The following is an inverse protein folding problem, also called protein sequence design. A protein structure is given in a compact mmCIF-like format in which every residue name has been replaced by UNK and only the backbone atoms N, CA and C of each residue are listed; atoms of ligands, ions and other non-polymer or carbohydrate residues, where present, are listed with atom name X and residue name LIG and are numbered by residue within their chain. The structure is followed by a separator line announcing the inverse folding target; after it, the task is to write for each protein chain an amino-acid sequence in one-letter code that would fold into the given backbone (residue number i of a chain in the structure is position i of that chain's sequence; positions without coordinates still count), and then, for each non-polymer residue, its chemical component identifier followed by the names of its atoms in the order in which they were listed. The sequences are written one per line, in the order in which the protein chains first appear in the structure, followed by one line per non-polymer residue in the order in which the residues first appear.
data_IF_912627758782
#
_entry.id   IF_912627758782
#
_cell.length_a   1.000
_cell.length_b   1.000
_cell.length_c   1.000
_cell.angle_alpha   90.00
_cell.angle_beta   90.00
_cell.angle_gamma   90.00
#
_symmetry.space_group_name_H-M   'P 1'
#
loop_
_entity.id
_entity.type
_entity.pdbx_description
1 polymer ?
#
# COMPACT_ATOMS: atom_id res chain seq x y z
N UNK A 1 -7.89 -2.80 -8.87
CA UNK A 1 -7.07 -2.43 -8.13
C UNK A 1 -5.88 -3.24 -7.61
N UNK A 2 -6.85 -4.06 -6.84
CA UNK A 2 -6.08 -5.11 -5.54
C UNK A 2 -5.32 -5.89 -6.03
N UNK A 3 -5.98 -6.81 -6.76
CA UNK A 3 -5.52 -8.10 -7.33
C UNK A 3 -4.19 -7.90 -8.61
N UNK A 4 -3.78 -6.87 -9.07
CA UNK A 4 -2.98 -6.65 -9.97
C UNK A 4 -1.13 -6.11 -9.08
N UNK A 5 -1.22 -5.75 -8.17
CA UNK A 5 -0.42 -5.37 -7.19
C UNK A 5 -0.01 -6.60 -6.17
N UNK A 6 -1.13 -7.18 -5.51
CA UNK A 6 -1.10 -8.45 -4.50
C UNK A 6 -0.11 -9.44 -5.03
N UNK A 7 0.51 -10.05 -4.04
CA UNK A 7 1.28 -11.37 -4.42
C UNK A 7 2.45 -10.96 -5.61
N UNK A 8 2.77 -9.53 -5.69
CA UNK A 8 4.01 -8.96 -6.24
C UNK A 8 5.66 -8.82 -5.76
N UNK A 9 6.46 -9.32 -6.52
CA UNK A 9 7.83 -9.26 -5.98
C UNK A 9 7.78 -10.25 -4.90
N UNK A 10 8.94 -9.32 -3.64
CA UNK A 10 9.36 -9.61 -2.48
C UNK A 10 8.13 -9.07 -1.12
N UNK A 11 7.98 -7.92 -1.58
CA UNK A 11 7.26 -6.82 -0.56
C UNK A 11 5.84 -6.40 -0.66
N UNK A 12 5.00 -6.69 -2.27
CA UNK A 12 4.11 -6.39 -2.53
C UNK A 12 2.56 -7.86 -1.87
N UNK A 13 2.38 -7.49 -0.61
CA UNK A 13 1.52 -8.99 -0.09
C UNK A 13 1.08 -8.63 1.69
N UNK A 14 1.13 -9.50 1.84
CA UNK A 14 1.03 -9.65 3.47
C UNK A 14 2.32 -9.56 3.37
N UNK A 15 3.23 -9.21 4.74
CA UNK A 15 4.36 -8.47 4.99
C UNK A 15 4.85 -9.12 3.94
N UNK A 16 6.59 -8.89 3.92
CA UNK A 16 7.56 -8.65 3.01
C UNK A 16 9.16 -9.01 3.11
N UNK A 17 10.10 -9.79 2.81
CA UNK A 17 11.50 -9.96 2.69
C UNK A 17 11.96 -9.88 1.81
N UNK A 18 13.29 -9.70 1.76
CA UNK A 18 14.27 -10.48 0.54
C UNK A 18 14.56 -8.55 -0.30
N UNK A 19 15.50 -8.61 -1.83
CA UNK A 19 15.62 -7.89 -2.19
C UNK A 19 14.77 -7.67 -3.24
N UNK A 20 14.62 -6.55 -3.36
CA UNK A 20 14.01 -5.44 -3.94
C UNK A 20 14.16 -6.04 -5.53
N UNK A 21 12.99 -6.26 -6.11
CA UNK A 21 12.80 -7.09 -7.45
C UNK A 21 12.44 -5.88 -8.34
N UNK A 22 11.99 -4.82 -8.35
CA UNK A 22 11.60 -3.55 -9.06
C UNK A 22 11.27 -2.19 -8.08
N UNK A 23 11.06 -1.47 -9.23
CA UNK A 23 10.21 0.00 -8.58
C UNK A 23 9.33 -0.50 -8.19
N UNK A 24 8.22 -0.99 -8.21
CA UNK A 24 7.03 -1.50 -7.81
C UNK A 24 6.90 -2.02 -6.27
N UNK A 25 7.76 -3.30 -6.43
CA UNK A 25 8.21 -4.08 -4.80
C UNK A 25 8.99 -2.90 -3.83
N UNK A 26 9.95 -1.94 -4.50
CA UNK A 26 10.13 -0.63 -3.66
C UNK A 26 8.83 0.27 -3.16
N UNK A 27 7.98 -0.06 -3.61
CA UNK A 27 6.67 1.00 -3.27
C UNK A 27 6.19 0.31 -2.12
N UNK A 28 6.03 -1.56 -2.34
CA UNK A 28 5.75 -2.07 -1.53
C UNK A 28 6.57 -1.98 -0.37
N UNK A 29 7.53 -2.29 -0.20
CA UNK A 29 8.76 -2.13 0.59
C UNK A 29 8.49 -0.72 1.70
N UNK A 30 8.23 0.02 0.93
CA UNK A 30 8.06 1.62 1.48
C UNK A 30 7.04 1.93 2.12
N UNK A 31 5.92 1.18 1.79
CA UNK A 31 4.76 1.01 2.76
C UNK A 31 4.36 -0.25 3.91
N UNK A 32 5.27 -1.41 3.77
CA UNK A 32 5.03 -2.01 4.95
C UNK A 32 5.70 -1.30 6.31
N UNK A 33 6.94 -0.86 6.15
CA UNK A 33 7.74 0.16 6.58
C UNK A 33 6.75 1.27 6.96
N UNK A 34 5.72 2.01 6.34
CA UNK A 34 5.18 2.94 6.80
C UNK A 34 4.26 2.43 7.86
N UNK A 35 3.94 1.02 7.46
CA UNK A 35 2.60 0.87 8.37
C UNK A 35 2.98 -0.32 9.50
N UNK A 36 4.28 -0.73 9.69
CA UNK A 36 5.48 -1.49 10.55
C UNK A 36 5.74 0.09 11.59
N UNK A 37 6.03 1.28 11.31
CA UNK A 37 6.03 2.25 11.76
C UNK A 37 4.84 3.10 12.57
N UNK A 38 3.92 3.16 12.48
CA UNK A 38 2.46 3.57 12.51
C UNK A 38 2.73 3.28 13.92
N UNK A 39 1.93 4.43 14.73
CA UNK A 39 1.73 4.43 16.01
C UNK A 39 0.35 3.36 16.74
N UNK A 40 0.01 2.25 15.93
CA UNK A 40 -0.99 1.91 15.89
C UNK A 40 -0.61 0.39 16.73
N UNK A 41 -1.47 -0.11 17.83
CA UNK A 41 -1.47 -1.34 18.68
C UNK A 41 -1.31 -2.42 17.67
N UNK A 42 -0.91 -3.31 17.30
CA UNK A 42 -1.54 -4.68 17.38
C UNK A 42 -2.93 -5.14 16.65
N UNK A 43 -3.32 -4.93 17.59
CA UNK A 43 -4.95 -5.01 17.73
C UNK A 43 -5.62 -4.12 16.39
N UNK A 44 -5.26 -2.88 16.46
CA UNK A 44 -5.76 -2.40 15.09
C UNK A 44 -5.07 -2.41 13.85
N UNK A 45 -4.10 -3.15 13.95
CA UNK A 45 -3.34 -3.42 12.59
C UNK A 45 -3.92 -4.94 12.10
N UNK A 46 -4.11 -5.35 12.95
CA UNK A 46 -4.62 -6.99 12.94
C UNK A 46 -6.73 -6.96 12.70
N UNK A 47 -7.50 -6.28 13.20
CA UNK A 47 -8.46 -6.29 12.69
C UNK A 47 -8.81 -5.13 11.84
N UNK A 48 -8.16 -4.62 11.33
CA UNK A 48 -7.84 -3.81 10.01
C UNK A 48 -8.31 -2.14 10.79
N UNK A 49 -7.61 -0.74 10.44
CA UNK A 49 -8.07 -0.06 10.65
C UNK A 49 -9.36 0.67 9.95
N UNK A 50 -10.04 1.00 10.22
CA UNK A 50 -10.45 2.28 9.39
C UNK A 50 -10.50 3.96 9.37
N UNK A 51 -10.30 4.38 8.60
CA UNK A 51 -9.72 5.25 8.13
C UNK A 51 -10.98 6.18 6.72
N UNK A 52 -10.85 7.40 6.81
CA UNK A 52 -12.08 7.45 5.55
C UNK A 52 -11.13 8.47 4.50
N UNK A 53 -10.81 8.25 3.18
CA UNK A 53 -10.69 9.19 2.40
C UNK A 53 -11.35 9.53 1.24
N UNK A 54 -10.86 10.30 0.24
CA UNK A 54 -11.75 11.20 -0.76
C UNK A 54 -10.48 10.98 -2.35
N UNK A 55 -11.11 10.58 -3.45
CA UNK A 55 -9.95 11.07 -4.42
C UNK A 55 -10.43 12.31 -4.79
N UNK A 56 -9.58 13.27 -5.28
CA UNK A 56 -9.45 14.67 -5.77
C UNK A 56 -8.54 14.56 -6.51
N UNK A 57 -9.22 15.50 -7.57
CA UNK A 57 -9.16 15.76 -9.21
C UNK A 57 -7.75 16.29 -9.21
N UNK A 58 -7.24 17.20 -9.98
CA UNK A 58 -5.83 17.92 -9.90
C UNK A 58 -6.41 19.50 -9.76
N UNK A 59 -7.64 19.63 -9.25
CA UNK A 59 -8.18 21.17 -9.16
C UNK A 59 -8.84 21.11 -7.50
N UNK A 60 -8.58 19.71 -7.09
CA UNK A 60 -9.20 19.50 -5.84
C UNK A 60 -10.53 19.30 -5.56
N UNK A 61 -11.05 18.62 -6.73
CA UNK A 61 -12.56 18.18 -6.45
C UNK A 61 -12.81 17.13 -6.12
N UNK A 62 -13.91 16.11 -5.33
CA UNK A 62 -14.07 14.98 -5.60
C UNK A 62 -14.72 14.37 -6.51
N UNK A 63 -14.12 13.30 -6.73
CA UNK A 63 -14.62 12.57 -7.78
C UNK A 63 -15.51 11.55 -7.56
N UNK A 64 -16.39 11.61 -8.37
CA UNK A 64 -17.73 10.59 -8.60
C UNK A 64 -17.46 9.15 -8.77
N UNK A 65 -17.94 8.16 -8.33
CA UNK A 65 -17.97 6.48 -8.23
C UNK A 65 -18.16 6.46 -9.46
N UNK A 66 -19.10 6.74 -10.63
CA UNK A 66 -19.14 6.90 -12.41
C UNK A 66 -17.25 6.93 -12.72
N UNK A 67 -17.02 8.35 -12.20
CA UNK A 67 -15.41 8.97 -12.94
C UNK A 67 -14.83 7.87 -12.70
N UNK A 68 -14.85 6.64 -11.31
CA UNK A 68 -13.55 6.36 -10.82
C UNK A 68 -14.02 5.02 -11.52
N UNK A 69 -14.90 4.69 -11.93
CA UNK A 69 -15.02 3.35 -12.36
C UNK A 69 -14.42 2.94 -14.04
N UNK A 70 -13.87 1.26 -13.90
CA UNK A 70 -13.04 1.40 -14.91
C UNK A 70 -13.99 1.50 -16.33
N UNK A 71 -15.26 1.84 -16.09
CA UNK A 71 -16.52 1.87 -17.80
C UNK A 71 -16.48 3.11 -18.05
N UNK A 72 -15.78 4.19 -17.45
CA UNK A 72 -15.24 5.25 -17.76
C UNK A 72 -14.30 5.43 -18.86
N UNK A 73 -14.24 4.44 -19.44
CA UNK A 73 -13.26 4.67 -21.09
C UNK A 73 -11.91 4.50 -20.93
N UNK A 74 -11.46 4.68 -19.67
CA UNK A 74 -10.13 4.90 -19.21
C UNK A 74 -9.25 4.20 -17.85
N UNK A 75 -9.48 2.69 -17.63
CA UNK A 75 -8.50 2.14 -16.79
C UNK A 75 -7.43 1.68 -17.80
N UNK A 76 -6.95 2.67 -18.74
CA UNK A 76 -5.93 2.79 -19.82
C UNK A 76 -4.70 2.16 -19.07
N UNK A 77 -4.55 0.62 -19.22
CA UNK A 77 -3.00 -0.15 -19.31
C UNK A 77 -1.82 1.11 -20.26
N UNK A 78 -2.66 1.24 -20.79
CA UNK A 78 -1.59 2.25 -22.54
C UNK A 78 -1.47 4.05 -21.98
N UNK A 79 -1.79 4.31 -20.95
CA UNK A 79 -1.77 5.84 -20.60
C UNK A 79 -0.44 5.79 -20.17
N UNK A 80 0.22 7.09 -20.13
CA UNK A 80 1.93 7.38 -19.50
C UNK A 80 1.56 7.48 -18.23
N UNK A 81 2.59 7.02 -17.32
CA UNK A 81 2.92 6.70 -15.92
C UNK A 81 2.59 8.59 -15.61
N UNK A 82 1.65 8.30 -14.39
CA UNK A 82 1.11 9.60 -13.36
C UNK A 82 -0.14 10.22 -14.28
N UNK A 83 -0.65 9.32 -15.27
CA UNK A 83 -2.24 10.19 -15.71
C UNK A 83 -3.30 9.40 -14.54
N UNK A 84 -3.18 9.73 -13.22
CA UNK A 84 -3.90 9.45 -12.45
C UNK A 84 -5.42 10.52 -12.48
N UNK A 85 -6.80 10.10 -12.87
CA UNK A 85 -7.99 10.66 -12.66
C UNK A 85 -7.88 11.74 -11.53
N UNK A 86 -7.33 11.17 -10.36
CA UNK A 86 -7.12 11.71 -8.57
C UNK A 86 -6.55 10.89 -8.05
N UNK A 87 -6.10 12.02 -6.51
CA UNK A 87 -5.51 11.16 -5.74
C UNK A 87 -6.24 10.85 -4.71
N UNK A 88 -5.54 9.88 -3.74
CA UNK A 88 -6.65 9.90 -2.55
C UNK A 88 -5.94 10.99 -1.40
N UNK A 89 -7.43 11.39 -0.74
CA UNK A 89 -6.86 13.10 -0.06
C UNK A 89 -7.61 11.92 1.54
N UNK A 90 -6.97 11.94 2.50
CA UNK A 90 -7.43 11.37 3.85
C UNK A 90 -8.62 12.40 4.49
N UNK A 91 -9.34 11.63 5.10
CA UNK A 91 -10.80 12.86 5.74
C UNK A 91 -10.35 12.66 6.95
N UNK A 92 -10.32 13.85 8.02
CA UNK A 92 -10.00 13.34 9.36
C UNK A 92 -11.12 14.28 9.79
N UNK A 93 -11.33 13.49 11.27
CA UNK A 93 -13.11 13.89 11.73
C UNK A 93 -12.32 14.28 13.40
N UNK A 94 -13.28 14.92 13.95
CA UNK A 94 -12.71 15.77 15.04
C UNK A 94 -11.94 14.55 16.13
N UNK A 95 -12.70 13.77 16.08
CA UNK A 95 -12.55 12.48 17.74
C UNK A 95 -11.04 11.50 16.68
N UNK A 96 -10.18 11.57 16.23
CA UNK A 96 -9.50 10.86 15.26
C UNK A 96 -8.10 10.57 15.95
N UNK A 97 -8.05 9.54 15.87
CA UNK A 97 -7.07 8.76 16.06
C UNK A 97 -5.65 8.79 15.51
N UNK A 98 -4.47 9.35 15.76
CA UNK A 98 -2.98 9.18 15.36
C UNK A 98 -2.58 7.82 14.53
N UNK A 99 -2.96 6.31 14.77
CA UNK A 99 -2.82 5.53 13.83
C UNK A 99 -3.49 5.49 12.68
N UNK A 100 -4.79 5.85 12.89
CA UNK A 100 -5.22 5.78 10.91
C UNK A 100 -4.86 6.47 10.11
N UNK A 101 -3.93 8.22 10.94
CA UNK A 101 -3.75 9.26 10.10
C UNK A 101 -2.50 8.73 9.83
N UNK A 102 -1.95 7.85 10.52
CA UNK A 102 -0.84 7.53 9.53
C UNK A 102 -0.99 6.57 8.65
N UNK A 103 -1.91 5.51 9.13
CA UNK A 103 -2.03 4.61 7.74
C UNK A 103 -2.86 4.89 6.37
N UNK A 104 -3.69 6.33 6.60
CA UNK A 104 -4.04 6.68 5.61
C UNK A 104 -3.17 7.61 5.26
N UNK A 105 -2.05 8.54 5.55
CA UNK A 105 -1.06 8.90 4.70
C UNK A 105 -0.41 7.57 4.15
N UNK A 106 0.03 6.51 4.75
CA UNK A 106 1.02 5.43 4.02
C UNK A 106 0.18 5.36 2.87
N UNK A 107 -0.96 4.75 3.05
CA UNK A 107 -1.74 4.12 1.70
C UNK A 107 -1.79 5.26 0.58
N UNK A 108 -2.04 6.50 1.01
CA UNK A 108 -1.62 7.98 0.22
C UNK A 108 -0.71 7.86 -0.65
N UNK A 109 0.66 7.61 0.11
CA UNK A 109 2.08 7.70 -0.38
C UNK A 109 2.06 6.83 -1.85
N UNK A 110 1.87 5.30 -1.19
CA UNK A 110 1.54 4.54 -1.83
C UNK A 110 0.56 4.08 -3.02
N UNK A 111 -0.32 4.84 -2.99
CA UNK A 111 -1.15 4.97 -4.32
C UNK A 111 -0.26 6.36 -5.29
N UNK A 112 0.26 6.81 -4.47
CA UNK A 112 1.11 8.39 -5.19
C UNK A 112 2.19 7.59 -6.04
N UNK A 113 2.91 6.66 -5.67
CA UNK A 113 3.96 5.54 -5.54
C UNK A 113 3.93 4.91 -6.85
N UNK A 114 2.60 4.02 -7.28
CA UNK A 114 2.40 3.19 -8.24
C UNK A 114 1.97 4.06 -9.18
N UNK A 115 0.94 4.44 -8.94
CA UNK A 115 0.63 6.15 -9.59
C UNK A 115 1.36 6.53 -11.27
N UNK A 116 2.84 6.61 -10.46
CA UNK A 116 4.15 6.74 -11.25
C UNK A 116 4.66 5.79 -12.44
N UNK A 117 4.19 4.35 -12.10
CA UNK A 117 4.99 3.38 -12.88
C UNK A 117 3.63 2.91 -13.61
N UNK A 118 4.22 2.35 -14.80
CA UNK A 118 3.92 1.09 -15.81
C UNK A 118 2.73 0.29 -15.00
N UNK A 119 1.59 0.19 -15.86
CA UNK A 119 0.91 -1.11 -14.74
C UNK A 119 1.69 -2.24 -15.27
N UNK A 120 1.97 -3.16 -14.70
CA UNK A 120 2.47 -4.51 -14.72
C UNK A 120 1.77 -5.18 -15.59
N UNK A 121 2.33 -5.92 -16.88
CA UNK A 121 1.87 -6.60 -17.42
C UNK A 121 1.77 -8.05 -17.37
N UNK A 122 2.81 -8.39 -15.70
CA UNK A 122 2.29 -10.24 -15.89
C UNK A 122 3.20 -9.57 -14.09
N UNK A 123 2.84 -10.43 -12.93
CA UNK A 123 3.37 -10.57 -11.51
C UNK A 123 4.94 -11.01 -11.96
N UNK A 124 5.53 -10.20 -10.55
CA UNK A 124 6.57 -10.83 -10.76
C UNK A 124 7.03 -11.26 -9.61
N UNK A 125 8.08 -12.67 -9.38
CA UNK A 125 8.33 -13.40 -8.54
C UNK A 125 9.04 -12.84 -7.73
N UNK A 126 9.21 -13.63 -6.50
CA UNK A 126 10.56 -13.43 -5.63
C UNK A 126 11.70 -14.82 -6.08
N UNK A 127 12.70 -14.49 -6.25
CA UNK A 127 13.46 -15.29 -6.33
C UNK A 127 14.22 -16.27 -4.68
N UNK A 128 13.44 -15.34 -3.37
CA UNK A 128 13.71 -15.40 -2.41
C UNK A 128 12.64 -16.50 -1.69
N UNK A 129 12.91 -17.10 -0.41
CA UNK A 129 12.01 -18.17 0.44
C UNK A 129 10.62 -17.41 0.51
N UNK A 130 9.71 -17.30 0.05
CA UNK A 130 8.56 -17.17 -0.34
C UNK A 130 7.81 -17.55 1.12
N UNK A 131 7.59 -16.82 1.87
CA UNK A 131 6.72 -17.47 2.96
C UNK A 131 5.32 -17.21 2.75
N UNK A 132 4.60 -18.21 2.78
CA UNK A 132 2.97 -18.66 2.33
C UNK A 132 2.55 -18.19 3.77
N UNK A 133 1.07 -17.15 3.64
CA UNK A 133 0.40 -16.94 4.40
C UNK A 133 0.43 -17.68 5.49
N UNK A 134 0.62 -18.73 5.35
CA UNK A 134 0.46 -20.38 6.66
C UNK A 134 1.70 -20.28 7.52
N UNK A 135 2.72 -19.30 7.33
CA UNK A 135 3.22 -19.36 7.94
C UNK A 135 3.81 -17.91 8.93
N UNK A 136 2.68 -17.28 9.05
CA UNK A 136 2.40 -16.03 10.42
C UNK A 136 2.40 -16.36 11.19
N UNK A 137 3.75 -16.11 12.29
CA UNK A 137 3.86 -17.33 13.55
C UNK A 137 3.25 -16.13 14.46
N UNK A 138 2.23 -16.76 15.41
CA UNK A 138 1.23 -16.03 16.60
C UNK A 138 2.27 -15.46 17.58
N UNK A 139 3.27 -15.57 17.53
CA UNK A 139 4.50 -15.03 18.45
C UNK A 139 5.65 -14.36 17.58
N UNK A 140 5.67 -12.86 17.37
CA UNK A 140 7.13 -11.94 18.08
C UNK A 140 6.56 -11.46 18.75
N UNK A 141 5.87 -11.60 20.51
CA UNK A 141 6.62 -11.45 21.86
C UNK A 141 7.49 -11.63 21.14
N UNK A 142 8.68 -10.77 22.30
CA UNK A 142 9.93 -10.66 22.98
C UNK A 142 11.28 -10.98 22.20
N UNK A 143 12.04 -10.04 21.92
CA UNK A 143 13.44 -9.49 22.61
C UNK A 143 14.45 -10.25 22.00
N UNK A 144 15.98 -9.28 21.88
CA UNK A 144 16.79 -10.13 21.84
C UNK A 144 17.42 -10.51 20.72
N UNK A 145 18.77 -10.67 20.18
CA UNK A 145 20.06 -10.14 19.77
C UNK A 145 20.27 -9.68 18.56
N UNK A 146 21.64 -9.30 17.92
CA UNK A 146 22.88 -8.94 18.87
C UNK A 146 23.57 -7.80 18.37
N UNK A 147 24.09 -6.86 18.23
CA UNK A 147 24.93 -6.16 17.57
C UNK A 147 26.38 -6.75 17.26
N UNK A 148 26.68 -6.61 16.25
CA UNK A 148 27.91 -7.48 16.03
C UNK A 148 29.12 -6.26 16.24
N UNK A 149 30.24 -6.23 17.62
CA UNK A 149 31.46 -6.46 17.37
C UNK A 149 31.74 -7.73 18.69
#
# INVERSE_FOLDING_TARGET
MFDTYNSYGCWCGYGGSGEIVDEIDNCCQSHDKCWEGSSCSWFQKYFGPTYSFKCLDKRGRPLTLEQLSPASSEHRKDGPPGDTKGVPHCVWEEDFDICTMQLCSCDRIFAECLAKLPVPDAKRECDGEWRPLDDVPTEKHSSTAKFRN
#
